data_IF_672226449980
#
_entry.id   IF_672226449980
#
_cell.length_a   1.000
_cell.length_b   1.000
_cell.length_c   1.000
_cell.angle_alpha   90.00
_cell.angle_beta   90.00
_cell.angle_gamma   90.00
#
_symmetry.space_group_name_H-M   'P 1'
#
loop_
_entity.id
_entity.type
_entity.pdbx_description
1 polymer ?
#
# COMPACT_ATOMS: atom_id res chain seq x y z
N UNK A 1 -22.13 6.63 -21.95
CA UNK A 1 -21.31 7.56 -21.77
C UNK A 1 -19.96 6.05 -21.18
N UNK A 2 -18.94 6.49 -22.43
CA UNK A 2 -17.53 6.08 -21.69
C UNK A 2 -16.81 6.65 -20.73
N UNK A 3 -16.67 5.78 -19.14
CA UNK A 3 -15.44 7.17 -18.68
C UNK A 3 -14.56 7.81 -18.87
N UNK A 4 -14.05 8.68 -18.69
CA UNK A 4 -12.39 9.28 -19.31
C UNK A 4 -11.66 8.50 -18.22
N UNK A 5 -10.00 8.19 -18.67
CA UNK A 5 -9.41 7.73 -18.49
C UNK A 5 -9.13 8.13 -16.74
N UNK A 6 -9.16 9.49 -16.61
CA UNK A 6 -9.20 9.81 -15.60
C UNK A 6 -9.79 9.62 -14.43
N UNK A 7 -11.11 9.44 -14.37
CA UNK A 7 -12.09 8.72 -13.94
C UNK A 7 -11.58 7.57 -13.50
N UNK A 8 -11.42 6.90 -14.60
CA UNK A 8 -10.80 5.36 -14.48
C UNK A 8 -10.10 4.82 -13.53
N UNK A 9 -8.98 5.76 -13.58
CA UNK A 9 -7.56 5.66 -12.58
C UNK A 9 -7.75 6.00 -10.79
N UNK A 10 -9.20 7.50 -10.97
CA UNK A 10 -9.43 7.85 -9.70
C UNK A 10 -10.13 6.55 -8.72
N UNK A 11 -11.11 5.95 -9.69
CA UNK A 11 -12.50 4.75 -9.14
C UNK A 11 -11.24 3.60 -8.82
N UNK A 12 -10.55 3.05 -9.65
CA UNK A 12 -9.49 2.12 -9.62
C UNK A 12 -8.69 1.84 -7.92
N UNK A 13 -7.89 3.40 -8.00
CA UNK A 13 -7.10 3.63 -6.92
C UNK A 13 -8.03 3.94 -5.19
N UNK A 14 -9.60 4.37 -5.56
CA UNK A 14 -10.19 4.53 -4.08
C UNK A 14 -10.96 2.89 -4.01
N UNK A 15 -10.89 2.30 -4.80
CA UNK A 15 -11.88 0.97 -4.69
C UNK A 15 -10.31 0.14 -3.64
N UNK A 16 -9.12 0.22 -4.59
CA UNK A 16 -8.22 -0.63 -3.77
C UNK A 16 -8.04 -0.03 -2.25
N UNK A 17 -8.08 1.45 -2.01
CA UNK A 17 -7.74 1.74 -0.82
C UNK A 17 -8.80 1.73 0.39
N UNK A 18 -10.25 1.52 -0.25
CA UNK A 18 -11.44 1.10 0.64
C UNK A 18 -11.06 -0.55 0.21
N UNK A 19 -10.78 -1.72 -0.06
CA UNK A 19 -10.45 -2.82 0.21
C UNK A 19 -9.52 -3.03 1.24
N UNK A 20 -8.36 -1.93 1.29
CA UNK A 20 -7.19 -2.58 1.52
C UNK A 20 -7.77 -1.86 3.40
N UNK A 21 -8.03 -1.12 3.31
CA UNK A 21 -8.88 -0.39 4.95
C UNK A 21 -9.77 -1.39 5.87
N UNK A 22 -10.60 -2.39 4.55
CA UNK A 22 -11.63 -3.68 5.46
C UNK A 22 -9.89 -4.73 5.52
N UNK A 23 -8.90 -4.93 5.09
CA UNK A 23 -8.11 -5.91 4.95
C UNK A 23 -9.06 -6.84 3.97
N UNK A 24 -9.45 -6.42 2.93
CA UNK A 24 -10.07 -7.48 2.17
C UNK A 24 -9.18 -7.95 1.23
N UNK A 25 -8.04 -8.90 1.69
CA UNK A 25 -7.20 -9.63 0.50
C UNK A 25 -7.53 -9.89 -0.88
N UNK A 26 -8.53 -10.26 -1.08
CA UNK A 26 -9.20 -10.77 -2.30
C UNK A 26 -9.42 -9.64 -2.87
N UNK A 27 -9.95 -8.63 -2.70
CA UNK A 27 -10.43 -7.80 -3.00
C UNK A 27 -9.64 -6.73 -3.77
N UNK A 28 -8.45 -6.48 -2.51
CA UNK A 28 -7.64 -5.93 -2.92
C UNK A 28 -6.83 -6.35 -4.26
N UNK A 29 -6.34 -7.89 -4.28
CA UNK A 29 -6.12 -8.43 -5.67
C UNK A 29 -6.60 -8.22 -7.08
N UNK A 30 -8.22 -7.62 -6.87
CA UNK A 30 -8.39 -7.32 -7.77
C UNK A 30 -8.53 -6.47 -8.62
N UNK A 31 -7.92 -5.27 -8.19
CA UNK A 31 -7.46 -4.05 -8.63
C UNK A 31 -6.27 -3.74 -9.16
N UNK A 32 -5.25 -5.04 -8.68
CA UNK A 32 -3.72 -4.82 -9.22
C UNK A 32 -3.77 -5.42 -10.78
N UNK A 33 -2.95 -5.10 -11.14
CA UNK A 33 -2.81 -6.20 -12.65
C UNK A 33 -1.55 -7.33 -12.30
N UNK A 34 -1.53 -7.94 -13.09
CA UNK A 34 -1.12 -9.27 -13.14
C UNK A 34 0.37 -8.94 -13.05
N UNK A 35 1.57 -7.80 -13.07
CA UNK A 35 2.72 -7.41 -13.23
C UNK A 35 2.74 -6.63 -12.23
N UNK A 36 1.72 -5.85 -11.68
CA UNK A 36 1.94 -4.69 -10.60
C UNK A 36 2.98 -4.47 -9.84
N UNK A 37 3.73 -3.88 -9.64
CA UNK A 37 5.13 -3.66 -8.87
C UNK A 37 4.50 -2.43 -7.36
N UNK A 38 4.97 -2.71 -6.83
CA UNK A 38 4.44 -2.41 -5.53
C UNK A 38 5.68 -2.06 -4.34
N UNK A 39 6.16 -0.56 -4.03
CA UNK A 39 7.28 0.10 -3.54
C UNK A 39 6.62 0.79 -1.68
N UNK A 40 7.38 0.20 -0.97
CA UNK A 40 7.47 1.06 -0.09
C UNK A 40 8.60 1.61 0.13
N UNK A 41 8.46 2.73 -0.80
CA UNK A 41 9.68 4.41 -1.04
C UNK A 41 10.84 4.40 0.64
N UNK A 42 10.31 4.00 1.86
CA UNK A 42 11.58 4.39 2.68
C UNK A 42 12.58 3.19 2.95
N UNK A 43 11.67 2.08 2.32
CA UNK A 43 13.17 0.78 2.33
C UNK A 43 13.18 0.78 1.15
N UNK A 44 12.40 1.27 -0.14
CA UNK A 44 13.36 1.00 -1.82
C UNK A 44 13.08 0.12 -2.51
N UNK A 45 13.41 -0.06 -3.81
CA UNK A 45 12.78 -0.49 -5.02
C UNK A 45 13.48 -1.93 -4.68
N UNK A 46 14.77 -2.39 -4.24
CA UNK A 46 15.48 -3.66 -3.49
C UNK A 46 14.23 -4.56 -2.61
N UNK A 47 13.30 -3.90 -2.20
CA UNK A 47 12.64 -4.58 -1.54
C UNK A 47 10.94 -4.34 -1.81
N UNK A 48 10.64 -4.76 -3.42
CA UNK A 48 9.60 -4.52 -3.42
C UNK A 48 8.83 -5.63 -4.14
N UNK A 49 7.49 -5.69 -4.10
CA UNK A 49 6.60 -6.92 -4.57
C UNK A 49 6.19 -7.10 -5.87
N UNK A 50 5.89 -8.21 -6.31
CA UNK A 50 5.29 -7.90 -7.79
C UNK A 50 4.31 -8.84 -7.72
N UNK A 51 3.20 -8.50 -8.83
CA UNK A 51 1.78 -9.46 -8.68
C UNK A 51 1.05 -9.50 -7.93
N UNK A 52 -0.46 -9.50 -8.05
CA UNK A 52 -0.89 -9.56 -6.87
C UNK A 52 -1.11 -10.30 -5.57
N UNK A 53 -0.18 -11.54 -5.86
CA UNK A 53 -0.03 -12.72 -4.65
C UNK A 53 0.99 -11.99 -3.84
N UNK A 54 1.81 -11.63 -4.38
CA UNK A 54 2.81 -11.38 -3.75
C UNK A 54 3.14 -9.65 -2.60
N UNK A 55 2.29 -8.37 -3.82
CA UNK A 55 2.00 -7.58 -2.98
C UNK A 55 0.98 -7.81 -1.78
N UNK A 56 -0.17 -8.78 -2.14
CA UNK A 56 -0.85 -8.48 -0.74
C UNK A 56 0.19 -9.48 0.23
N UNK A 57 1.03 -10.97 -0.04
CA UNK A 57 2.03 -10.70 1.15
C UNK A 57 2.66 -10.06 1.52
N UNK A 58 3.36 -9.03 1.21
CA UNK A 58 3.88 -7.92 1.84
C UNK A 58 3.35 -6.70 2.23
N UNK A 59 2.32 -6.90 2.33
CA UNK A 59 0.96 -5.97 2.66
C UNK A 59 0.52 -6.79 4.17
N UNK A 60 0.52 -7.58 4.18
CA UNK A 60 0.10 -8.66 5.59
C UNK A 60 1.14 -8.52 6.56
N UNK A 61 2.56 -8.70 5.76
CA UNK A 61 3.52 -8.60 6.79
C UNK A 61 3.43 -7.81 8.00
N UNK A 62 3.09 -6.57 7.38
CA UNK A 62 2.98 -5.12 8.30
C UNK A 62 1.51 -4.94 9.26
N UNK A 63 0.52 -5.37 8.02
CA UNK A 63 -1.14 -4.98 8.66
C UNK A 63 -1.76 -6.10 9.14
N UNK A 64 -1.49 -7.49 8.84
CA UNK A 64 -2.40 -8.56 9.51
C UNK A 64 -2.36 -8.40 10.49
N UNK A 65 -1.05 -8.55 11.61
CA UNK A 65 -0.66 -8.88 12.67
C UNK A 65 -1.44 -7.70 13.77
N UNK A 66 -1.52 -6.14 13.25
CA UNK A 66 -2.44 -5.21 13.85
C UNK A 66 -4.00 -5.49 14.23
N UNK A 67 -4.29 -5.07 15.66
CA UNK A 67 -5.91 -5.19 16.24
C UNK A 67 -6.96 -4.61 15.66
N UNK A 68 -6.29 -3.20 14.68
CA UNK A 68 -7.03 -2.38 13.97
C UNK A 68 -6.25 -1.56 13.43
N UNK A 69 -6.95 -1.27 12.42
CA UNK A 69 -6.32 -0.46 10.92
C UNK A 69 -7.22 0.29 10.60
N UNK A 70 -7.21 1.43 10.35
CA UNK A 70 -7.99 2.54 9.62
C UNK A 70 -7.56 3.57 8.79
N UNK A 71 -7.79 3.58 7.48
CA UNK A 71 -7.33 4.64 6.67
C UNK A 71 -8.63 5.89 6.66
N UNK A 72 -7.74 7.01 6.87
CA UNK A 72 -8.59 8.22 6.44
C UNK A 72 -8.07 9.14 5.23
N UNK A 73 -8.96 8.93 5.09
CA UNK A 73 -9.01 9.92 3.17
C UNK A 73 -8.57 11.32 3.15
N UNK A 74 -7.93 11.81 2.40
CA UNK A 74 -6.79 12.91 2.09
C UNK A 74 -6.89 13.80 0.70
N UNK A 75 -6.16 14.15 0.33
CA UNK A 75 -6.70 14.73 -1.21
C UNK A 75 -6.32 13.84 -2.01
N UNK A 76 -6.74 13.61 -3.40
CA UNK A 76 -6.44 12.84 -4.47
C UNK A 76 -6.56 13.77 -5.44
N UNK A 77 -4.86 13.48 -6.25
CA UNK A 77 -5.11 14.03 -7.61
C UNK A 77 -5.00 13.41 -8.71
N UNK A 78 -5.55 13.52 -9.62
CA UNK A 78 -5.69 12.38 -10.69
C UNK A 78 -5.71 13.11 -11.90
N UNK A 79 -4.50 12.78 -13.13
CA UNK A 79 -4.45 13.07 -14.41
C UNK A 79 -4.14 11.72 -15.63
N UNK A 80 -5.33 11.73 -16.44
CA UNK A 80 -4.84 10.23 -17.09
C UNK A 80 -4.44 9.11 -16.40
N UNK A 81 -3.77 8.42 -16.11
CA UNK A 81 -3.21 6.79 -16.13
C UNK A 81 -2.84 7.23 -14.42
N UNK A 82 -2.17 8.24 -13.67
CA UNK A 82 -1.79 8.91 -12.79
C UNK A 82 -2.14 9.43 -11.99
N UNK A 83 -2.46 8.47 -10.37
CA UNK A 83 -2.73 9.34 -9.23
C UNK A 83 -1.71 9.55 -8.05
N UNK A 84 -2.19 10.67 -7.80
CA UNK A 84 -1.29 10.72 -6.53
C UNK A 84 -2.79 10.73 -5.26
N UNK A 85 -2.82 10.13 -4.26
CA UNK A 85 -3.50 10.41 -3.04
C UNK A 85 -2.16 10.97 -1.82
N UNK A 86 -3.08 11.44 -0.64
CA UNK A 86 -2.70 11.93 0.21
C UNK A 86 -3.56 11.04 1.26
N UNK A 87 -3.31 10.25 2.21
CA UNK A 87 -3.82 9.75 3.18
C UNK A 87 -3.14 9.62 4.79
N UNK A 88 -3.79 9.16 5.58
CA UNK A 88 -3.60 8.88 6.91
C UNK A 88 -3.94 8.47 7.39
N UNK A 89 -3.17 6.65 8.01
CA UNK A 89 -3.67 5.13 8.94
C UNK A 89 -3.44 5.79 10.25
N UNK A 90 -4.52 5.29 10.71
CA UNK A 90 -4.43 4.75 12.25
C UNK A 90 -4.21 3.15 12.25
N UNK A 91 -3.17 2.69 12.61
CA UNK A 91 -2.43 1.61 13.09
C UNK A 91 -2.90 0.86 14.84
N UNK A 92 -3.58 0.28 15.77
CA UNK A 92 -3.74 0.12 16.59
C UNK A 92 -2.85 -1.84 16.93
N UNK A 93 -2.10 -1.48 17.72
CA UNK A 93 -1.27 -2.76 17.77
C UNK A 93 -2.19 -3.35 19.16
N UNK A 94 -1.66 -4.99 18.97
CA UNK A 94 -2.07 -6.12 20.19
C UNK A 94 -1.92 -5.90 21.23
N UNK A 95 -1.06 -4.79 21.78
CA UNK A 95 -0.36 -4.27 23.33
C UNK A 95 -1.07 -3.41 23.47
N UNK A 96 -1.66 -2.45 22.41
CA UNK A 96 -2.37 -1.62 22.83
C UNK A 96 -2.25 -0.10 22.54
N UNK A 97 -1.03 0.39 21.87
CA UNK A 97 -0.71 1.31 21.48
C UNK A 97 -1.31 1.64 20.47
N UNK A 98 -1.33 2.92 19.93
CA UNK A 98 -1.85 3.38 18.23
C UNK A 98 -0.96 4.33 18.21
N UNK A 99 -0.71 4.51 17.08
CA UNK A 99 0.05 5.56 16.17
C UNK A 99 -0.90 5.91 14.48
N UNK A 100 -0.19 7.35 14.12
CA UNK A 100 -0.90 7.91 13.19
C UNK A 100 0.79 7.90 11.77
N UNK A 101 0.06 7.22 10.78
CA UNK A 101 1.34 7.25 9.81
C UNK A 101 0.83 7.86 8.89
N UNK A 102 1.40 8.79 8.11
CA UNK A 102 1.23 9.94 7.05
C UNK A 102 1.65 9.23 6.03
N UNK A 103 0.79 9.03 4.77
CA UNK A 103 1.35 8.74 3.19
C UNK A 103 1.25 10.09 1.92
N UNK A 104 2.13 10.12 1.18
CA UNK A 104 1.54 10.62 -0.38
C UNK A 104 1.65 8.96 -1.18
N UNK A 105 0.81 8.50 -1.36
CA UNK A 105 0.87 7.23 -2.09
C UNK A 105 0.77 7.63 -3.96
N UNK A 106 1.39 7.27 -4.71
CA UNK A 106 1.47 7.59 -6.04
C UNK A 106 1.02 6.20 -6.76
N UNK A 107 0.25 6.07 -7.86
CA UNK A 107 -0.17 4.92 -8.50
C UNK A 107 -0.07 5.64 -10.12
N UNK A 108 0.22 4.27 -10.64
CA UNK A 108 -0.06 3.76 -11.69
C UNK A 108 -1.56 3.08 -12.30
N UNK A 109 -2.01 3.64 -13.35
CA UNK A 109 -3.54 2.36 -13.71
C UNK A 109 -3.31 2.78 -15.03
N UNK A 110 -3.66 1.14 -15.62
CA UNK A 110 -3.48 0.67 -17.09
C UNK A 110 -5.11 -0.21 -16.91
N UNK A 111 -5.39 -0.16 -17.59
CA UNK A 111 -6.59 -0.86 -17.93
C UNK A 111 -7.58 -0.96 -16.69
N UNK A 112 -7.90 -0.11 -16.13
CA UNK A 112 -8.59 0.07 -15.04
C UNK A 112 -7.61 -0.65 -13.93
N UNK A 113 -6.69 -1.73 -14.01
CA UNK A 113 -5.95 -2.05 -12.75
C UNK A 113 -4.53 -1.02 -12.22
N UNK A 114 -4.19 -1.18 -11.09
CA UNK A 114 -3.07 -0.63 -10.77
C UNK A 114 -1.99 -1.33 -11.04
N UNK A 115 -0.86 -0.72 -11.89
CA UNK A 115 0.31 -1.80 -12.47
C UNK A 115 1.22 -0.86 -11.12
N UNK A 116 1.26 0.12 -10.92
CA UNK A 116 2.51 0.56 -10.48
C UNK A 116 1.87 1.19 -9.10
N UNK A 117 2.53 0.99 -7.83
CA UNK A 117 1.96 1.39 -6.27
C UNK A 117 3.25 2.09 -5.78
N UNK A 118 4.10 3.13 -5.27
CA UNK A 118 4.91 3.20 -4.75
C UNK A 118 3.95 4.36 -3.35
N UNK A 119 4.17 3.78 -2.26
CA UNK A 119 3.52 4.67 -1.03
C UNK A 119 5.33 5.14 -0.14
N UNK A 120 5.13 6.62 -0.20
CA UNK A 120 6.03 7.44 0.44
C UNK A 120 5.66 8.12 1.91
N UNK A 121 6.47 7.75 2.84
CA UNK A 121 5.79 7.34 4.46
C UNK A 121 7.29 7.91 5.17
N UNK A 122 6.96 8.18 6.50
CA UNK A 122 8.33 8.72 7.55
C UNK A 122 8.31 7.53 8.08
N UNK A 123 9.73 6.92 8.28
CA UNK A 123 10.29 5.63 8.73
C UNK A 123 10.05 6.35 10.34
N UNK A 124 10.89 7.24 10.44
CA UNK A 124 11.15 7.61 11.61
C UNK A 124 9.58 7.83 12.53
N UNK A 125 8.61 8.50 12.07
CA UNK A 125 7.39 8.09 12.37
C UNK A 125 6.73 6.80 12.82
N UNK A 126 7.03 5.98 12.24
CA UNK A 126 7.00 4.17 11.90
C UNK A 126 7.30 4.03 13.53
N UNK A 127 8.64 4.49 13.46
CA UNK A 127 9.54 3.48 14.56
C UNK A 127 9.42 4.38 15.53
N UNK A 128 8.45 5.33 15.88
CA UNK A 128 8.14 6.62 17.08
C UNK A 128 7.16 6.16 18.00
N UNK A 129 6.15 4.75 17.35
CA UNK A 129 5.08 4.40 17.53
C UNK A 129 5.13 3.21 17.84
N UNK A 130 5.81 2.15 16.64
CA UNK A 130 5.55 0.63 16.68
C UNK A 130 6.20 -0.04 17.80
N UNK A 131 5.63 -0.53 18.93
CA UNK A 131 6.41 -1.64 19.76
C UNK A 131 7.12 -2.30 18.87
N UNK A 132 8.15 -2.76 20.01
CA UNK A 132 9.37 -3.29 19.66
C UNK A 132 8.96 -4.62 19.73
N UNK A 133 8.26 -5.42 19.87
CA UNK A 133 7.80 -7.07 19.56
C UNK A 133 7.34 -6.83 18.00
N UNK A 134 6.62 -6.12 17.72
CA UNK A 134 6.00 -5.67 16.19
C UNK A 134 7.25 -5.36 15.40
N UNK A 135 8.16 -4.41 15.49
CA UNK A 135 9.43 -4.55 15.03
C UNK A 135 10.19 -5.76 14.80
N UNK A 136 10.47 -6.77 15.96
CA UNK A 136 11.24 -8.36 16.01
C UNK A 136 10.78 -9.00 15.22
N UNK A 137 9.09 -9.00 15.08
CA UNK A 137 8.42 -10.00 14.38
C UNK A 137 8.57 -9.54 12.61
N UNK A 138 8.89 -8.40 12.11
CA UNK A 138 9.12 -8.08 11.02
C UNK A 138 10.24 -8.38 10.78
N UNK A 139 11.79 -8.63 11.45
CA UNK A 139 13.00 -9.13 11.29
C UNK A 139 12.91 -11.14 10.55
N UNK A 140 11.95 -11.72 11.00
CA UNK A 140 12.22 -12.61 10.85
C UNK A 140 10.70 -13.16 9.74
N UNK A 141 9.76 -12.02 9.48
CA UNK A 141 8.92 -12.44 8.51
C UNK A 141 8.90 -13.30 7.40
N UNK A 142 8.34 -13.84 6.49
CA UNK A 142 8.16 -13.96 5.37
C UNK A 142 8.96 -13.71 4.13
N UNK A 143 10.15 -13.38 3.45
CA UNK A 143 10.63 -12.62 2.36
C UNK A 143 10.81 -13.28 1.10
N UNK A 144 9.50 -14.06 0.92
CA UNK A 144 9.36 -14.98 -0.34
C UNK A 144 8.40 -13.49 -1.05
N UNK A 145 8.08 -12.79 -0.90
CA UNK A 145 7.48 -12.10 -1.82
C UNK A 145 8.28 -11.17 -2.43
N UNK A 146 10.22 -10.75 -2.35
CA UNK A 146 10.75 -10.07 -2.56
C UNK A 146 10.83 -10.00 -4.11
N UNK A 147 11.07 -8.69 -4.57
CA UNK A 147 11.39 -8.32 -5.92
C UNK A 147 12.13 -6.81 -6.39
N UNK A 148 13.29 -7.41 -6.62
CA UNK A 148 14.24 -5.74 -7.29
C UNK A 148 13.49 -5.51 -8.13
N UNK A 149 13.33 -4.18 -7.99
CA UNK A 149 12.82 -3.34 -8.77
C UNK A 149 13.46 -2.38 -9.48
N UNK A 150 14.54 -2.43 -8.68
CA UNK A 150 15.26 -1.05 -9.00
C UNK A 150 15.69 -0.88 -10.76
N UNK A 151 15.39 0.24 -11.36
CA UNK A 151 15.07 0.33 -12.52
C UNK A 151 14.34 0.31 -13.66
N UNK A 152 12.79 -0.19 -13.03
CA UNK A 152 12.00 -0.58 -13.39
C UNK A 152 10.49 0.40 -13.00
N UNK A 153 10.96 1.61 -11.86
CA UNK A 153 10.16 2.39 -11.40
C UNK A 153 10.96 3.37 -11.04
#
# INVERSE_FOLDING_TARGET
VTKDSTSVARDAVLGLWQALSRRDWDAVKTFLSADCIYVDMPVGPTLAARGPDDVVKRLKVGLEPLAGYQNHDGLLVADGSDVMYEHSETWTFTTGEQGVLRFVTVHRVVDGKVSVWKDYWDMASLTGFAPAAWLDDLATADTSWVFDATGLI
#
